data_IF_791663070100
#
_entry.id   IF_791663070100
#
_cell.length_a   1.000
_cell.length_b   1.000
_cell.length_c   1.000
_cell.angle_alpha   90.00
_cell.angle_beta   90.00
_cell.angle_gamma   90.00
#
_symmetry.space_group_name_H-M   'P 1'
#
loop_
_entity.id
_entity.type
_entity.pdbx_description
1 polymer ?
#
# COMPACT_ATOMS: atom_id res chain seq x y z
N UNK A 1 -3.72 -19.73 7.71
CA UNK A 1 -3.49 -21.36 7.64
C UNK A 1 -2.15 -21.35 6.76
N UNK A 2 -1.76 -21.04 5.56
CA UNK A 2 -1.01 -21.54 4.62
C UNK A 2 0.26 -21.02 5.30
N UNK A 3 0.54 -19.51 5.98
CA UNK A 3 2.31 -18.91 6.15
C UNK A 3 2.04 -19.77 7.55
N UNK A 4 1.45 -20.17 8.69
CA UNK A 4 1.54 -21.26 9.50
C UNK A 4 2.67 -22.54 9.42
N UNK A 5 1.60 -22.82 8.11
CA UNK A 5 2.11 -24.31 7.45
C UNK A 5 3.35 -23.74 6.83
N UNK A 6 4.08 -22.65 6.21
CA UNK A 6 5.43 -22.86 5.07
C UNK A 6 6.26 -22.36 6.63
N UNK A 7 5.69 -21.62 7.80
CA UNK A 7 6.63 -21.38 8.97
C UNK A 7 6.77 -22.57 9.28
N UNK A 8 6.16 -23.60 9.79
CA UNK A 8 6.56 -24.68 10.87
C UNK A 8 7.58 -25.92 9.30
N UNK A 9 7.11 -25.46 8.22
CA UNK A 9 8.21 -26.45 7.02
C UNK A 9 9.62 -25.33 6.96
N UNK A 10 9.61 -24.35 6.94
CA UNK A 10 11.13 -23.56 7.16
C UNK A 10 11.75 -23.61 8.15
N UNK A 11 11.49 -23.91 9.24
CA UNK A 11 12.09 -23.83 10.84
C UNK A 11 12.42 -25.10 10.62
N UNK A 12 11.65 -26.59 10.11
CA UNK A 12 12.36 -27.75 10.98
C UNK A 12 13.40 -27.60 9.81
N UNK A 13 13.24 -27.73 8.43
CA UNK A 13 14.19 -27.85 6.95
C UNK A 13 15.46 -26.84 7.11
N UNK A 14 15.15 -25.77 6.99
CA UNK A 14 15.98 -24.79 6.98
C UNK A 14 16.60 -23.59 8.03
N UNK A 15 15.79 -23.72 8.99
CA UNK A 15 15.97 -22.65 10.24
C UNK A 15 15.51 -21.79 9.69
N UNK A 16 14.93 -21.37 8.59
CA UNK A 16 13.58 -19.81 8.21
C UNK A 16 12.63 -19.76 8.83
N UNK A 17 11.77 -18.44 8.31
CA UNK A 17 10.51 -17.82 8.81
C UNK A 17 9.65 -17.52 7.97
N UNK A 18 8.55 -17.54 8.15
CA UNK A 18 8.00 -17.10 6.99
C UNK A 18 6.57 -16.20 7.38
N UNK A 19 6.79 -14.88 7.57
CA UNK A 19 5.57 -13.70 7.80
C UNK A 19 4.91 -13.36 6.83
N UNK A 20 3.44 -12.64 7.65
CA UNK A 20 2.41 -12.23 6.82
C UNK A 20 2.72 -10.94 6.73
N UNK A 21 2.94 -9.57 5.98
CA UNK A 21 3.36 -8.37 6.35
C UNK A 21 1.47 -7.74 5.87
N UNK A 22 0.82 -7.39 6.79
CA UNK A 22 -0.23 -6.14 6.61
C UNK A 22 0.37 -5.20 6.42
N UNK A 23 0.20 -4.30 4.80
CA UNK A 23 0.56 -2.83 4.58
C UNK A 23 -0.43 -2.22 4.52
N UNK A 24 -0.67 -0.91 4.00
CA UNK A 24 -1.39 -0.05 4.19
C UNK A 24 -2.13 0.61 3.08
N UNK A 25 -3.39 0.47 3.41
CA UNK A 25 -4.06 0.29 1.63
C UNK A 25 -3.56 1.18 0.39
N UNK A 26 -3.63 0.30 -0.35
CA UNK A 26 -2.83 0.58 -2.00
C UNK A 26 -4.11 0.46 -3.04
N UNK A 27 -3.86 1.05 -4.14
CA UNK A 27 -4.67 0.86 -5.10
C UNK A 27 -4.26 0.27 -6.34
N UNK A 28 -5.07 -0.94 -6.22
CA UNK A 28 -5.04 -2.70 -6.84
C UNK A 28 -5.95 -2.07 -7.77
N UNK A 29 -5.71 -3.21 -8.61
CA UNK A 29 -6.79 -3.63 -9.84
C UNK A 29 -8.02 -4.42 -9.24
N UNK A 30 -7.96 -4.92 -7.85
CA UNK A 30 -8.84 -5.61 -6.94
C UNK A 30 -9.54 -4.95 -6.25
N UNK A 31 -9.07 -3.70 -5.42
CA UNK A 31 -9.26 -2.55 -4.79
C UNK A 31 -9.91 -1.79 -5.67
N UNK A 32 -9.91 -1.44 -6.83
CA UNK A 32 -10.45 -0.33 -7.45
C UNK A 32 -11.91 -0.99 -7.92
N UNK A 33 -12.07 -2.15 -7.44
CA UNK A 33 -13.60 -2.54 -7.70
C UNK A 33 -14.67 -2.78 -6.72
N UNK A 34 -14.12 -2.79 -5.78
CA UNK A 34 -14.86 -2.99 -4.42
C UNK A 34 -15.64 -1.57 -3.73
N UNK A 35 -16.71 -1.71 -4.04
CA UNK A 35 -17.55 -0.82 -3.44
C UNK A 35 -16.92 -0.10 -2.45
N UNK A 36 -16.75 1.50 -2.14
CA UNK A 36 -16.12 2.09 -1.18
C UNK A 36 -14.75 2.47 -1.04
N UNK A 37 -14.04 1.38 -1.47
CA UNK A 37 -12.60 1.72 -1.27
C UNK A 37 -11.37 2.58 -1.86
N UNK A 38 -11.97 2.91 -3.13
CA UNK A 38 -11.79 3.87 -4.01
C UNK A 38 -12.20 5.22 -3.08
N UNK A 39 -13.16 5.08 -2.72
CA UNK A 39 -13.29 6.69 -2.24
C UNK A 39 -12.61 6.51 -0.39
N UNK A 40 -12.59 5.47 -0.23
CA UNK A 40 -11.97 5.30 1.34
C UNK A 40 -10.32 5.81 0.69
N UNK A 41 -9.74 5.40 -0.33
CA UNK A 41 -8.47 5.25 -0.03
C UNK A 41 -7.83 7.13 -1.10
N UNK A 42 -8.94 7.37 -1.73
CA UNK A 42 -8.90 8.77 -1.93
C UNK A 42 -8.28 9.66 -0.89
N UNK A 43 -9.41 9.82 0.22
CA UNK A 43 -9.77 10.23 1.33
C UNK A 43 -8.58 10.26 2.40
N UNK A 44 -7.92 8.83 2.80
CA UNK A 44 -6.98 8.71 3.42
C UNK A 44 -5.70 8.88 2.55
N UNK A 45 -5.45 8.86 1.40
CA UNK A 45 -3.84 9.23 0.68
C UNK A 45 -4.15 10.92 1.01
N UNK A 46 -4.97 12.03 1.18
CA UNK A 46 -5.35 13.64 1.08
C UNK A 46 -4.73 13.58 2.49
N UNK A 47 -5.59 12.87 3.67
CA UNK A 47 -5.10 13.17 5.08
C UNK A 47 -3.33 12.38 4.88
N UNK A 48 -3.42 11.35 4.61
CA UNK A 48 -1.72 10.89 5.15
C UNK A 48 -0.80 11.71 4.14
N UNK A 49 -1.32 12.87 2.92
CA UNK A 49 -0.24 13.33 2.10
C UNK A 49 -0.14 14.65 3.15
N UNK A 50 -1.26 15.30 4.16
CA UNK A 50 -1.23 16.41 4.53
C UNK A 50 -0.56 16.58 5.96
N UNK A 51 -0.30 15.03 6.53
CA UNK A 51 -0.01 14.64 7.67
C UNK A 51 1.72 14.18 7.33
N UNK A 52 2.02 14.42 6.43
CA UNK A 52 3.38 14.23 6.14
C UNK A 52 4.07 12.65 6.25
N UNK A 53 2.80 11.95 6.24
CA UNK A 53 2.96 10.53 6.38
C UNK A 53 2.56 9.13 5.18
N UNK A 54 2.32 9.82 3.98
CA UNK A 54 1.99 8.82 3.04
C UNK A 54 2.81 8.02 2.71
N UNK A 55 2.50 6.68 1.82
CA UNK A 55 3.72 5.75 1.70
C UNK A 55 2.77 5.12 0.37
N UNK A 56 3.39 5.28 -0.80
CA UNK A 56 2.91 4.49 -1.73
C UNK A 56 4.13 3.11 -1.43
N UNK A 57 3.84 2.00 -2.22
CA UNK A 57 4.23 0.38 -2.69
C UNK A 57 5.54 0.62 -2.48
N UNK A 58 6.37 1.04 -2.88
CA UNK A 58 7.73 1.23 -2.66
C UNK A 58 8.65 1.73 -1.23
N UNK A 59 7.99 2.64 -0.89
CA UNK A 59 8.41 3.19 0.53
C UNK A 59 8.00 2.15 1.26
N UNK A 60 6.51 1.54 1.41
CA UNK A 60 6.13 0.49 2.48
C UNK A 60 7.28 -1.10 2.22
N UNK A 61 7.69 -1.49 0.91
CA UNK A 61 8.39 -2.19 1.03
C UNK A 61 9.83 -1.70 1.55
N UNK A 62 10.41 -0.53 1.25
CA UNK A 62 11.49 -0.16 1.76
C UNK A 62 11.51 -0.32 3.54
N UNK A 63 10.41 0.26 3.94
CA UNK A 63 10.45 0.39 5.24
C UNK A 63 10.31 -0.88 5.47
N UNK A 64 9.85 -2.08 4.98
CA UNK A 64 9.57 -3.11 5.61
C UNK A 64 10.59 -3.97 5.64
N UNK A 65 11.69 -3.89 4.41
CA UNK A 65 12.95 -4.58 4.34
C UNK A 65 14.22 -3.91 5.83
N UNK A 66 14.25 -2.49 5.26
CA UNK A 66 14.86 -2.14 6.40
C UNK A 66 14.65 -2.01 7.77
N UNK A 67 12.97 -1.95 8.31
CA UNK A 67 12.94 -1.42 9.64
C UNK A 67 12.17 -3.05 10.48
N UNK A 68 12.01 -4.07 9.71
CA UNK A 68 11.23 -5.47 10.36
C UNK A 68 12.23 -6.13 9.77
N UNK A 69 12.59 -6.68 9.09
CA UNK A 69 12.97 -7.94 8.34
C UNK A 69 14.25 -8.02 8.62
N UNK A 70 15.37 -6.97 8.39
CA UNK A 70 16.78 -7.01 8.07
C UNK A 70 17.79 -6.53 9.55
N UNK A 71 16.94 -6.42 10.76
CA UNK A 71 17.33 -5.77 11.47
C UNK A 71 18.55 -6.23 12.54
N UNK A 72 18.58 -7.15 12.07
CA UNK A 72 19.86 -7.95 13.02
C UNK A 72 19.20 -8.68 14.63
N UNK A 73 18.17 -8.58 14.77
CA UNK A 73 16.84 -8.76 15.66
C UNK A 73 16.42 -9.52 15.46
N UNK A 74 15.03 -10.48 16.27
CA UNK A 74 13.63 -10.80 16.07
C UNK A 74 12.49 -10.18 15.11
N UNK A 75 11.72 -10.32 13.93
CA UNK A 75 11.20 -9.81 13.26
C UNK A 75 10.23 -9.61 14.19
N UNK A 76 9.78 -8.06 14.27
CA UNK A 76 8.53 -7.74 15.04
C UNK A 76 6.86 -8.06 14.36
N UNK A 77 6.38 -8.87 15.32
CA UNK A 77 4.90 -8.86 14.93
C UNK A 77 4.35 -8.92 15.99
N UNK A 78 2.69 -8.81 15.61
CA UNK A 78 1.64 -8.45 16.41
C UNK A 78 1.40 -9.59 17.64
N UNK A 79 0.38 -9.61 18.01
CA UNK A 79 -0.10 -11.34 18.61
C UNK A 79 -1.05 -12.08 17.67
N UNK A 80 -1.20 -11.44 16.50
CA UNK A 80 -1.38 -12.73 15.55
C UNK A 80 -0.06 -13.41 14.61
N UNK A 81 0.78 -12.82 15.25
CA UNK A 81 1.89 -13.28 14.20
C UNK A 81 2.30 -12.59 12.87
N UNK A 82 1.81 -11.11 12.68
CA UNK A 82 1.62 -10.17 11.46
C UNK A 82 2.59 -9.37 11.53
N UNK A 83 3.30 -8.78 10.98
CA UNK A 83 4.32 -7.68 10.95
C UNK A 83 3.36 -6.50 10.33
N UNK A 84 2.76 -5.50 11.14
CA UNK A 84 2.16 -4.31 10.75
C UNK A 84 3.20 -3.44 9.78
N UNK A 85 3.23 -3.05 8.57
CA UNK A 85 3.81 -2.03 7.80
C UNK A 85 2.16 -1.00 7.06
N UNK A 86 0.80 -1.22 8.14
CA UNK A 86 -0.15 -0.24 8.16
C UNK A 86 -0.13 0.90 9.34
N UNK A 87 0.96 0.68 9.94
CA UNK A 87 0.91 1.39 11.45
C UNK A 87 0.64 2.73 11.30
N UNK A 88 1.00 3.62 9.98
CA UNK A 88 0.90 4.84 10.01
C UNK A 88 -0.23 5.07 9.39
N UNK A 89 -0.94 4.12 8.52
CA UNK A 89 -2.55 4.37 8.26
C UNK A 89 -3.17 4.11 9.53
N UNK A 90 -3.08 3.37 10.42
CA UNK A 90 -3.75 2.84 11.80
C UNK A 90 -3.25 3.65 12.44
N UNK A 91 -2.93 4.94 12.53
CA UNK A 91 -2.07 5.85 13.45
C UNK A 91 -3.92 6.58 14.06
N UNK A 92 -4.23 6.67 14.88
CA UNK A 92 -5.41 7.01 15.92
C UNK A 92 -5.90 8.87 14.93
N UNK A 93 -4.21 9.25 14.74
CA UNK A 93 -4.76 11.23 13.69
C UNK A 93 -5.60 10.93 12.92
N UNK A 94 -5.11 9.82 12.00
CA UNK A 94 -5.52 9.35 10.23
C UNK A 94 -6.29 9.15 10.61
N UNK A 95 -6.76 8.07 11.28
CA UNK A 95 -8.41 7.62 11.19
C UNK A 95 -9.16 8.29 12.03
N UNK A 96 -9.42 8.99 12.79
CA UNK A 96 -9.94 10.36 13.09
C UNK A 96 -10.66 10.98 12.04
N UNK A 97 -9.35 11.61 11.49
CA UNK A 97 -9.47 12.79 10.38
C UNK A 97 -9.88 12.32 9.20
N UNK A 98 -10.03 11.14 8.84
CA UNK A 98 -10.11 10.11 7.50
C UNK A 98 -11.70 10.00 8.13
N UNK A 99 -12.17 9.18 9.32
CA UNK A 99 -13.37 9.14 9.59
C UNK A 99 -14.58 10.53 9.29
N UNK A 100 -13.92 11.68 9.44
CA UNK A 100 -14.54 12.52 9.93
C UNK A 100 -14.84 13.26 8.66
N UNK A 101 -13.91 12.99 7.56
CA UNK A 101 -14.55 13.37 6.37
C UNK A 101 -15.00 12.77 5.66
N UNK A 102 -15.08 11.09 5.64
CA UNK A 102 -15.98 10.12 5.12
C UNK A 102 -17.15 10.79 6.01
N UNK A 103 -17.73 11.07 6.74
CA UNK A 103 -19.24 10.72 7.46
C UNK A 103 -19.62 12.00 6.45
N UNK A 104 -18.72 13.45 6.46
CA UNK A 104 -18.98 14.78 5.47
C UNK A 104 -19.19 14.87 4.35
N UNK A 105 -18.69 13.69 3.83
CA UNK A 105 -17.94 14.06 2.16
C UNK A 105 -19.68 13.85 1.16
N UNK A 106 -19.73 14.93 0.05
CA UNK A 106 -20.69 15.19 -0.55
C UNK A 106 -20.04 15.09 -2.15
N UNK A 107 -21.17 14.74 -2.86
CA UNK A 107 -20.59 15.07 -4.63
C UNK A 107 -19.90 16.32 -4.90
N UNK A 108 -20.29 17.19 -4.33
CA UNK A 108 -20.10 17.94 -4.64
C UNK A 108 -18.49 18.99 -3.92
N UNK A 109 -17.82 18.52 -2.79
CA UNK A 109 -17.04 18.49 -1.77
C UNK A 109 -16.19 17.28 -2.01
N UNK A 110 -16.12 16.28 -2.73
CA UNK A 110 -15.14 15.67 -2.84
C UNK A 110 -13.84 15.92 -3.31
N UNK A 111 -13.58 16.60 -4.22
CA UNK A 111 -12.56 17.18 -4.97
C UNK A 111 -11.56 17.78 -3.75
N UNK A 112 -11.95 18.54 -2.94
CA UNK A 112 -11.61 18.86 -1.98
C UNK A 112 -11.12 18.02 -0.29
N UNK A 113 -11.73 17.20 -0.42
CA UNK A 113 -11.61 16.22 0.52
C UNK A 113 -10.90 14.84 0.58
N UNK A 114 -10.92 14.28 -0.65
CA UNK A 114 -10.19 13.29 -1.36
C UNK A 114 -8.69 13.66 -2.24
N UNK A 115 -8.02 12.81 -2.41
CA UNK A 115 -7.14 13.14 -3.58
C UNK A 115 -7.64 12.08 -4.84
N UNK A 116 -8.18 12.44 -5.61
CA UNK A 116 -8.74 11.85 -7.02
C UNK A 116 -7.82 11.78 -7.44
N UNK A 117 -6.66 12.60 -7.81
CA UNK A 117 -6.05 12.94 -9.41
C UNK A 117 -4.54 11.19 -8.58
N UNK A 118 -4.27 11.74 -6.84
CA UNK A 118 -3.29 10.70 -6.75
C UNK A 118 -3.82 9.27 -6.92
N UNK A 119 -5.29 8.68 -6.78
CA UNK A 119 -5.69 8.07 -6.61
C UNK A 119 -5.60 7.45 -8.59
N UNK A 120 -6.04 8.41 -8.99
CA UNK A 120 -6.09 7.84 -10.55
C UNK A 120 -4.65 7.54 -11.23
N UNK A 121 -3.57 8.86 -10.72
CA UNK A 121 -1.92 8.32 -11.56
C UNK A 121 -2.07 6.68 -10.69
N UNK A 122 -2.17 6.32 -9.51
CA UNK A 122 -1.58 5.24 -8.61
C UNK A 122 -2.79 4.32 -9.53
N UNK A 123 -3.31 4.43 -9.72
CA UNK A 123 -4.70 3.06 -10.57
C UNK A 123 -3.99 3.03 -12.16
N UNK A 124 -3.45 4.33 -12.65
CA UNK A 124 -2.92 3.97 -14.19
C UNK A 124 -1.41 3.36 -14.30
N UNK A 125 -0.98 4.19 -12.74
CA UNK A 125 0.47 3.00 -13.10
C UNK A 125 0.90 1.86 -12.33
N UNK A 126 -0.40 1.42 -11.66
CA UNK A 126 -0.82 -0.05 -11.84
C UNK A 126 -0.69 -0.76 -12.86
N UNK A 127 -1.13 0.01 -13.82
CA UNK A 127 -1.49 -0.70 -15.34
C UNK A 127 -0.51 -0.37 -16.40
N UNK A 128 0.60 0.54 -15.53
CA UNK A 128 1.90 0.76 -16.81
C UNK A 128 1.57 2.35 -17.62
N UNK A 129 0.47 2.71 -16.86
CA UNK A 129 0.49 4.00 -17.37
C UNK A 129 0.76 5.27 -16.47
N UNK A 130 0.82 6.67 -17.40
CA UNK A 130 0.94 7.59 -16.59
C UNK A 130 2.97 7.59 -15.51
N UNK A 131 3.89 7.10 -15.57
CA UNK A 131 4.98 6.82 -15.52
C UNK A 131 5.70 7.99 -16.09
N UNK A 132 6.22 8.70 -15.07
CA UNK A 132 7.13 9.66 -15.13
C UNK A 132 8.23 9.45 -16.31
N UNK A 133 8.67 10.27 -17.11
CA UNK A 133 9.57 9.89 -18.39
C UNK A 133 9.67 8.73 -19.21
N UNK A 134 8.48 8.32 -19.68
CA UNK A 134 7.90 6.89 -20.42
C UNK A 134 7.11 7.89 -21.51
N UNK A 135 7.59 8.03 -22.67
CA UNK A 135 7.01 8.37 -23.59
C UNK A 135 6.02 7.46 -24.34
N UNK A 136 4.63 7.66 -24.15
CA UNK A 136 3.95 6.57 -24.75
C UNK A 136 3.54 7.16 -26.28
N UNK A 137 3.81 7.77 -26.75
CA UNK A 137 3.33 7.49 -28.13
C UNK A 137 4.52 7.03 -29.15
N UNK A 138 5.74 6.94 -28.34
CA UNK A 138 7.20 6.75 -28.84
C UNK A 138 6.64 4.96 -29.82
N UNK A 139 7.14 4.84 -30.95
CA UNK A 139 7.05 3.31 -31.23
C UNK A 139 8.00 2.19 -30.37
N UNK A 140 7.22 1.20 -29.85
CA UNK A 140 8.52 0.29 -29.40
C UNK A 140 9.40 -0.18 -30.13
N UNK A 141 10.51 0.07 -29.79
CA UNK A 141 11.57 -0.88 -30.46
C UNK A 141 11.17 -2.37 -30.34
N UNK A 142 11.14 -3.39 -31.20
CA UNK A 142 11.26 -4.66 -30.98
C UNK A 142 12.15 -5.13 -30.17
N UNK A 143 11.88 -6.04 -29.13
CA UNK A 143 13.20 -6.66 -28.77
C UNK A 143 13.69 -7.59 -29.42
N UNK A 144 14.59 -7.89 -30.25
CA UNK A 144 15.20 -9.05 -30.91
C UNK A 144 15.59 -9.91 -29.74
N UNK A 145 14.35 -10.87 -29.95
CA UNK A 145 15.59 -12.21 -29.19
C UNK A 145 16.30 -13.22 -29.57
N UNK A 146 17.66 -12.55 -28.31
CA UNK A 146 18.85 -13.20 -28.90
C UNK A 146 18.72 -14.93 -28.61
#
# INVERSE_FOLDING_TARGET
ATARELNAELERDLKGEAHVSVNKGLVTRSSAVIPIIPLYLSVLFKVMKEQGCHEGCIEQMERLFAERLYTGSAVPTDENHLIRIDDLEMDPKVQEEVKKRMATITQENFAQVGDLEGYRHDFLATNGFDIEGVDYSADVKSVETI
#
